data_IF_213741921147
#
_entry.id   IF_213741921147
#
_cell.length_a   1.000
_cell.length_b   1.000
_cell.length_c   1.000
_cell.angle_alpha   90.00
_cell.angle_beta   90.00
_cell.angle_gamma   90.00
#
_symmetry.space_group_name_H-M   'P 1'
#
loop_
_entity.id
_entity.type
_entity.pdbx_description
1 polymer ?
#
# COMPACT_ATOMS: atom_id res chain seq x y z
N UNK A 1 -7.29 58.42 57.38
CA UNK A 1 -7.60 59.56 56.44
C UNK A 1 -7.69 58.41 55.23
N UNK A 2 -8.98 58.36 54.49
CA UNK A 2 -10.47 58.68 54.44
C UNK A 2 -10.86 57.03 54.56
N UNK A 3 -11.90 56.66 55.41
CA UNK A 3 -13.40 56.80 55.11
C UNK A 3 -13.93 55.47 54.28
N UNK A 4 -14.48 54.43 54.20
CA UNK A 4 -15.31 53.98 53.69
C UNK A 4 -16.90 54.33 54.04
N UNK A 5 -17.99 53.63 53.67
CA UNK A 5 -18.43 52.35 53.14
C UNK A 5 -19.79 52.36 51.85
N UNK A 6 -19.74 51.01 51.79
CA UNK A 6 -21.12 50.32 51.27
C UNK A 6 -21.80 51.32 50.80
N UNK A 7 -22.64 50.85 49.87
CA UNK A 7 -24.12 49.83 49.38
C UNK A 7 -25.28 50.52 49.11
N UNK A 8 -26.72 50.24 48.60
CA UNK A 8 -28.08 50.66 48.43
C UNK A 8 -28.24 51.27 48.07
N UNK A 9 -29.65 51.55 46.68
CA UNK A 9 -30.74 50.42 45.94
C UNK A 9 -31.67 51.24 45.25
N UNK A 10 -32.42 50.81 44.57
CA UNK A 10 -33.01 51.36 43.51
C UNK A 10 -34.72 51.51 43.96
N UNK A 11 -35.31 51.48 42.91
CA UNK A 11 -36.09 50.65 41.78
C UNK A 11 -36.65 51.35 40.85
N UNK A 12 -36.73 50.72 39.67
CA UNK A 12 -38.00 50.46 38.70
C UNK A 12 -38.46 50.08 37.01
N UNK A 13 -39.48 49.21 37.53
CA UNK A 13 -39.56 48.60 36.35
C UNK A 13 -40.25 48.57 35.56
N UNK A 14 -40.58 47.81 34.42
CA UNK A 14 -41.37 47.45 33.29
C UNK A 14 -40.85 48.23 31.93
N UNK A 15 -41.15 47.59 30.92
CA UNK A 15 -41.68 46.41 30.75
C UNK A 15 -41.16 45.89 29.09
N UNK A 16 -40.93 44.54 28.48
CA UNK A 16 -40.92 44.15 27.45
C UNK A 16 -39.62 44.38 26.66
N UNK A 17 -38.44 43.67 26.55
CA UNK A 17 -38.62 42.84 26.17
C UNK A 17 -39.27 41.64 24.46
N UNK A 18 -38.88 42.18 23.42
CA UNK A 18 -38.92 41.73 22.02
C UNK A 18 -38.06 40.39 22.01
N UNK A 19 -38.70 39.45 22.09
CA UNK A 19 -37.69 38.12 22.26
C UNK A 19 -36.91 37.98 20.75
N UNK A 20 -35.26 38.00 20.94
CA UNK A 20 -35.33 37.23 20.14
C UNK A 20 -35.13 35.67 19.42
N UNK A 21 -34.60 35.68 18.21
CA UNK A 21 -34.59 34.74 17.62
C UNK A 21 -34.36 33.37 18.08
N UNK A 22 -34.93 32.69 18.50
CA UNK A 22 -34.92 31.17 19.52
C UNK A 22 -33.91 30.38 18.59
N UNK A 23 -32.86 30.32 19.18
CA UNK A 23 -31.71 29.29 18.66
C UNK A 23 -32.36 27.78 18.66
N UNK A 24 -32.51 27.27 17.87
CA UNK A 24 -32.69 26.06 17.83
C UNK A 24 -31.41 25.17 18.44
N UNK A 25 -31.81 24.80 19.36
CA UNK A 25 -30.34 23.97 20.26
C UNK A 25 -30.80 22.30 19.81
N UNK A 26 -29.69 22.35 18.54
CA UNK A 26 -29.58 20.79 17.96
C UNK A 26 -29.01 19.74 19.07
N UNK A 27 -29.98 19.29 19.40
CA UNK A 27 -29.58 18.29 20.53
C UNK A 27 -28.64 16.94 19.69
N UNK A 28 -27.82 16.47 19.91
CA UNK A 28 -26.45 15.49 19.48
C UNK A 28 -27.04 14.21 19.56
N UNK A 29 -28.17 14.00 20.61
CA UNK A 29 -29.05 12.64 20.78
C UNK A 29 -29.75 12.87 19.24
N UNK A 30 -30.50 13.77 19.01
CA UNK A 30 -31.38 13.59 18.05
C UNK A 30 -31.07 12.87 16.44
N UNK A 31 -29.49 13.18 16.44
CA UNK A 31 -28.53 13.07 15.48
C UNK A 31 -28.63 11.50 15.36
N UNK A 32 -28.72 10.73 16.55
CA UNK A 32 -28.64 9.09 16.36
C UNK A 32 -29.40 8.01 16.72
N UNK A 33 -31.14 8.89 16.62
CA UNK A 33 -32.19 8.54 16.80
C UNK A 33 -32.40 8.42 15.57
N UNK A 34 -32.14 9.27 14.62
CA UNK A 34 -32.81 9.60 13.24
C UNK A 34 -32.43 8.55 11.93
N UNK A 35 -31.32 7.99 11.91
CA UNK A 35 -31.20 7.62 11.10
C UNK A 35 -31.53 5.90 11.15
N UNK A 36 -32.20 5.13 11.48
CA UNK A 36 -32.85 3.83 11.60
C UNK A 36 -33.88 3.36 10.35
N UNK A 37 -34.19 4.20 9.88
CA UNK A 37 -35.71 4.19 9.68
C UNK A 37 -35.50 4.26 7.53
N UNK A 38 -34.79 4.02 7.07
CA UNK A 38 -34.46 3.91 5.83
C UNK A 38 -34.06 2.53 5.62
N UNK A 39 -33.61 1.70 6.22
CA UNK A 39 -33.03 0.18 6.14
C UNK A 39 -34.37 -0.69 5.84
N UNK A 40 -35.41 -1.07 4.86
CA UNK A 40 -36.66 -1.56 4.73
C UNK A 40 -36.76 -2.12 3.48
N UNK A 41 -36.46 -1.47 2.02
CA UNK A 41 -36.51 -1.94 1.05
C UNK A 41 -35.43 -2.07 -0.03
N UNK A 42 -34.29 -2.58 0.47
CA UNK A 42 -33.06 -2.84 -0.74
C UNK A 42 -32.47 -4.54 -1.26
N UNK A 43 -33.82 -5.53 -0.66
CA UNK A 43 -33.15 -6.80 -1.02
C UNK A 43 -34.41 -7.54 -1.94
N UNK A 44 -33.81 -6.95 -3.28
CA UNK A 44 -34.11 -7.73 -4.66
C UNK A 44 -32.55 -8.06 -5.16
N UNK A 45 -32.35 -9.14 -4.74
CA UNK A 45 -31.16 -9.36 -5.21
C UNK A 45 -31.43 -10.64 -7.16
N UNK A 46 -31.12 -9.78 -7.68
CA UNK A 46 -30.61 -10.01 -8.86
C UNK A 46 -29.77 -10.72 -9.41
N UNK A 47 -29.71 -12.15 -9.42
CA UNK A 47 -28.57 -12.90 -9.85
C UNK A 47 -28.25 -12.24 -11.23
N UNK A 48 -26.87 -11.51 -11.19
CA UNK A 48 -26.21 -11.42 -11.88
C UNK A 48 -25.60 -12.49 -12.49
N UNK A 49 -25.82 -13.12 -13.47
CA UNK A 49 -25.31 -14.28 -14.53
C UNK A 49 -23.49 -13.55 -14.73
N UNK A 50 -22.81 -13.54 -13.88
CA UNK A 50 -21.29 -12.71 -14.54
C UNK A 50 -21.22 -13.61 -15.70
N UNK A 51 -21.09 -13.12 -17.02
CA UNK A 51 -20.87 -13.40 -18.07
C UNK A 51 -19.61 -13.09 -18.30
N UNK A 52 -18.56 -14.51 -17.94
CA UNK A 52 -17.23 -14.42 -17.97
C UNK A 52 -16.38 -13.94 -19.47
N UNK A 53 -16.97 -13.92 -20.43
CA UNK A 53 -16.74 -13.58 -21.84
C UNK A 53 -16.18 -12.03 -21.62
N UNK A 54 -16.80 -11.34 -20.95
CA UNK A 54 -16.07 -9.75 -20.98
C UNK A 54 -14.52 -9.77 -20.57
N UNK A 55 -14.22 -11.04 -19.78
CA UNK A 55 -12.61 -10.93 -19.28
C UNK A 55 -12.34 -11.82 -20.12
N UNK A 56 -11.42 -10.84 -20.82
CA UNK A 56 -10.40 -11.48 -21.71
C UNK A 56 -9.00 -12.36 -21.27
N UNK A 57 -9.35 -13.30 -20.58
CA UNK A 57 -8.94 -14.12 -20.15
C UNK A 57 -8.34 -14.66 -21.39
N UNK A 58 -7.57 -14.45 -21.79
CA UNK A 58 -6.63 -15.04 -22.61
C UNK A 58 -5.53 -16.44 -21.44
N UNK A 59 -5.74 -16.98 -22.29
CA UNK A 59 -5.50 -18.54 -21.36
C UNK A 59 -3.98 -18.79 -21.43
N UNK A 60 -3.53 -17.53 -20.95
CA UNK A 60 -2.15 -17.65 -20.36
C UNK A 60 -2.33 -18.38 -18.86
N UNK A 61 -1.10 -19.40 -18.79
CA UNK A 61 -1.39 -19.66 -17.20
C UNK A 61 -0.78 -19.18 -16.07
N UNK A 62 -1.82 -19.46 -15.10
CA UNK A 62 -1.31 -18.91 -13.90
C UNK A 62 -0.31 -17.57 -13.29
N UNK A 63 -0.11 -16.33 -13.52
CA UNK A 63 1.01 -15.84 -13.13
C UNK A 63 0.22 -14.23 -12.16
N UNK A 64 -0.62 -14.35 -12.68
CA UNK A 64 -1.91 -13.24 -12.12
C UNK A 64 -1.98 -12.95 -10.80
N UNK A 65 -1.87 -13.20 -9.76
CA UNK A 65 -1.78 -12.96 -8.36
C UNK A 65 -0.45 -12.40 -7.83
N UNK A 66 -0.60 -10.63 -7.89
CA UNK A 66 0.63 -9.93 -7.59
C UNK A 66 0.87 -10.24 -6.26
N UNK A 67 2.03 -10.67 -6.13
CA UNK A 67 2.76 -10.66 -4.87
C UNK A 67 3.00 -9.02 -5.41
N UNK A 68 3.34 -8.23 -3.86
CA UNK A 68 4.06 -6.89 -4.37
C UNK A 68 5.61 -6.93 -4.53
N UNK A 69 5.99 -7.45 -6.02
CA UNK A 69 7.12 -8.14 -6.58
C UNK A 69 7.64 -6.97 -7.71
N UNK A 70 8.27 -6.45 -8.07
CA UNK A 70 8.35 -5.48 -9.57
C UNK A 70 8.74 -6.63 -10.63
N UNK A 71 7.76 -6.57 -11.50
CA UNK A 71 8.12 -7.01 -12.87
C UNK A 71 9.82 -7.02 -12.42
N UNK A 72 10.47 -7.69 -12.76
CA UNK A 72 11.70 -7.76 -12.68
C UNK A 72 11.70 -7.87 -14.23
N UNK A 73 12.47 -6.34 -14.43
CA UNK A 73 12.81 -6.15 -15.93
C UNK A 73 13.43 -6.92 -15.89
N UNK A 74 12.99 -7.82 -17.50
CA UNK A 74 14.15 -8.96 -17.95
C UNK A 74 15.11 -8.45 -18.20
N UNK A 75 16.30 -8.27 -17.54
CA UNK A 75 17.80 -7.94 -18.01
C UNK A 75 17.58 -8.91 -19.16
N UNK A 76 17.58 -8.94 -20.32
CA UNK A 76 18.17 -9.40 -21.71
C UNK A 76 19.47 -10.67 -20.93
N UNK A 77 19.90 -10.10 -20.28
CA UNK A 77 21.16 -11.11 -19.80
C UNK A 77 20.93 -12.24 -18.56
N UNK A 78 19.61 -11.95 -17.92
CA UNK A 78 19.25 -13.03 -17.29
C UNK A 78 18.83 -14.02 -17.55
N UNK A 79 18.71 -15.41 -18.59
CA UNK A 79 18.42 -15.78 -19.08
C UNK A 79 17.38 -17.46 -18.70
N UNK A 80 17.30 -18.46 -19.17
CA UNK A 80 17.05 -19.60 -18.53
C UNK A 80 18.42 -20.17 -17.79
N UNK A 81 18.71 -20.64 -16.71
CA UNK A 81 19.28 -21.57 -15.89
C UNK A 81 20.92 -22.20 -16.51
N UNK A 82 19.75 -23.01 -17.73
CA UNK A 82 20.48 -23.82 -18.83
C UNK A 82 21.73 -23.20 -19.02
N UNK A 83 21.26 -22.46 -19.97
CA UNK A 83 22.35 -20.51 -20.63
C UNK A 83 22.93 -20.31 -19.91
N UNK A 84 22.82 -19.64 -18.65
CA UNK A 84 23.38 -18.75 -17.44
C UNK A 84 24.29 -19.57 -16.88
N UNK A 85 24.41 -20.75 -16.79
CA UNK A 85 25.02 -21.86 -16.04
C UNK A 85 26.26 -22.56 -17.48
N UNK A 86 25.64 -22.68 -17.93
CA UNK A 86 26.41 -23.17 -18.92
C UNK A 86 28.23 -23.53 -19.11
N UNK A 87 28.40 -24.37 -19.85
CA UNK A 87 30.35 -24.12 -20.22
C UNK A 87 30.46 -22.99 -21.17
N UNK A 88 31.28 -22.39 -20.75
CA UNK A 88 31.53 -20.77 -21.74
C UNK A 88 33.51 -21.16 -21.70
N UNK A 89 34.23 -20.42 -22.85
CA UNK A 89 35.45 -20.82 -23.16
C UNK A 89 35.42 -19.39 -23.18
N UNK A 90 36.24 -18.78 -22.52
CA UNK A 90 36.75 -17.59 -22.49
C UNK A 90 38.61 -17.36 -22.16
N UNK A 91 39.32 -16.61 -22.68
CA UNK A 91 40.76 -16.50 -23.04
C UNK A 91 41.67 -17.23 -23.16
N UNK A 92 40.82 -18.42 -24.13
CA UNK A 92 41.94 -20.24 -24.28
C UNK A 92 41.13 -20.83 -23.01
N UNK A 93 40.75 -20.20 -22.01
CA UNK A 93 40.46 -21.48 -20.97
C UNK A 93 39.02 -21.68 -20.83
N UNK A 94 38.34 -23.18 -21.08
CA UNK A 94 37.54 -23.98 -20.88
C UNK A 94 36.61 -24.16 -19.48
N UNK A 95 35.78 -23.14 -19.10
CA UNK A 95 34.66 -23.31 -17.87
C UNK A 95 33.72 -24.06 -18.12
N UNK A 96 33.87 -25.71 -17.57
CA UNK A 96 32.42 -26.48 -17.25
C UNK A 96 31.17 -25.87 -16.88
N UNK A 97 30.37 -26.79 -17.38
CA UNK A 97 29.00 -26.05 -16.92
C UNK A 97 29.22 -26.27 -15.43
N UNK A 98 28.34 -25.48 -14.98
CA UNK A 98 27.97 -25.72 -13.42
C UNK A 98 26.76 -26.05 -12.86
N UNK A 99 27.17 -27.00 -12.42
CA UNK A 99 25.55 -27.94 -11.99
C UNK A 99 24.32 -27.32 -10.99
N UNK A 100 23.61 -26.00 -11.75
CA UNK A 100 22.58 -25.35 -10.95
C UNK A 100 21.50 -25.96 -9.59
N UNK A 101 21.56 -27.21 -10.41
CA UNK A 101 20.24 -28.07 -9.80
C UNK A 101 21.02 -28.65 -8.25
N UNK A 102 21.87 -28.13 -8.27
CA UNK A 102 22.53 -28.24 -6.31
C UNK A 102 22.58 -27.01 -5.62
N UNK A 103 22.77 -26.27 -6.42
CA UNK A 103 21.89 -24.75 -6.11
C UNK A 103 20.71 -24.57 -5.61
N UNK A 104 20.25 -24.31 -4.46
CA UNK A 104 19.06 -23.82 -4.16
C UNK A 104 18.40 -23.20 -5.06
N UNK A 105 17.13 -23.08 -5.48
CA UNK A 105 16.48 -21.65 -6.35
C UNK A 105 16.24 -20.32 -5.74
N UNK A 106 16.77 -20.55 -4.43
CA UNK A 106 17.04 -18.82 -3.84
C UNK A 106 18.19 -18.33 -3.76
N UNK A 107 19.41 -19.14 -3.98
CA UNK A 107 20.46 -18.79 -3.97
C UNK A 107 20.83 -18.08 -5.80
N UNK A 108 20.28 -18.48 -6.60
CA UNK A 108 20.58 -18.38 -8.29
C UNK A 108 20.52 -17.29 -8.84
N UNK A 109 21.27 -17.35 -9.80
CA UNK A 109 21.20 -15.65 -10.25
C UNK A 109 19.48 -15.22 -10.88
N UNK A 110 18.85 -14.05 -10.03
CA UNK A 110 17.93 -13.32 -10.01
C UNK A 110 18.39 -12.01 -9.77
N UNK A 111 17.35 -10.96 -10.14
CA UNK A 111 16.47 -9.95 -9.67
C UNK A 111 15.84 -9.72 -8.28
N UNK A 112 16.14 -9.00 -7.76
CA UNK A 112 15.06 -8.61 -6.17
C UNK A 112 15.33 -7.49 -6.62
N UNK A 113 14.32 -6.70 -5.75
CA UNK A 113 14.52 -5.13 -5.21
C UNK A 113 15.35 -5.18 -4.12
N UNK A 114 15.98 -3.57 -4.88
CA UNK A 114 17.60 -3.26 -4.34
C UNK A 114 17.41 -3.24 -2.31
N UNK A 115 17.56 -4.05 -1.61
CA UNK A 115 18.41 -3.83 -0.54
C UNK A 115 18.83 -2.59 -0.33
N UNK A 116 20.12 -2.42 -0.78
CA UNK A 116 21.01 -1.96 -0.62
C UNK A 116 21.38 -0.23 -0.23
N UNK A 117 20.23 -0.01 -1.57
CA UNK A 117 20.36 1.73 -1.52
C UNK A 117 21.47 2.28 -2.18
N UNK A 118 22.50 1.49 -2.79
CA UNK A 118 23.62 2.00 -3.21
C UNK A 118 23.51 2.43 -4.88
N UNK A 119 24.13 2.99 -5.35
CA UNK A 119 24.57 3.32 -6.57
C UNK A 119 24.55 2.36 -7.44
N UNK A 120 23.90 2.63 -8.69
CA UNK A 120 23.85 1.47 -9.76
C UNK A 120 25.51 1.12 -10.20
N UNK A 121 25.70 0.02 -10.60
CA UNK A 121 26.84 -0.68 -10.86
C UNK A 121 28.05 -0.80 -9.58
N UNK A 122 27.68 -0.56 -8.40
CA UNK A 122 27.89 -0.99 -7.15
C UNK A 122 28.05 -2.55 -6.87
N UNK A 123 29.15 -3.55 -6.56
CA UNK A 123 28.96 -4.67 -5.94
C UNK A 123 28.72 -4.72 -4.14
N UNK A 124 27.56 -4.92 -3.69
CA UNK A 124 27.81 -4.78 -2.34
C UNK A 124 27.59 -6.35 -1.91
N UNK A 125 28.62 -6.93 -0.94
CA UNK A 125 28.48 -8.26 -0.53
C UNK A 125 28.26 -8.22 1.09
N UNK A 126 27.21 -8.69 1.42
CA UNK A 126 26.53 -9.49 2.59
C UNK A 126 27.44 -10.90 2.65
N UNK A 127 28.45 -10.57 3.70
CA UNK A 127 29.22 -12.08 3.59
C UNK A 127 28.29 -12.91 4.43
N UNK A 128 27.41 -11.87 6.25
CA UNK A 128 26.89 -12.85 7.12
C UNK A 128 26.02 -13.70 6.46
N UNK A 129 25.03 -13.42 5.50
CA UNK A 129 24.24 -13.98 4.62
C UNK A 129 24.70 -14.82 3.66
N UNK A 130 25.89 -14.41 3.21
CA UNK A 130 26.48 -14.96 2.05
C UNK A 130 25.76 -14.47 0.32
N UNK A 131 25.22 -13.30 0.48
CA UNK A 131 24.66 -12.94 -0.60
C UNK A 131 25.89 -11.96 -1.35
N UNK A 132 25.63 -11.56 -2.57
CA UNK A 132 26.07 -10.61 -3.87
C UNK A 132 25.02 -9.83 -4.13
N UNK A 133 25.26 -8.75 -4.17
CA UNK A 133 24.33 -7.78 -5.05
C UNK A 133 25.00 -6.83 -6.26
N UNK A 134 24.12 -6.97 -7.82
CA UNK A 134 24.66 -5.80 -8.07
C UNK A 134 23.98 -4.96 -8.35
N UNK A 135 23.98 -3.74 -7.72
CA UNK A 135 22.80 -2.57 -7.96
C UNK A 135 23.07 -2.49 -9.59
N UNK A 136 21.48 -2.48 -9.84
CA UNK A 136 21.00 -2.43 -11.31
C UNK A 136 20.50 -0.87 -11.74
N UNK A 137 20.32 0.07 -12.58
CA UNK A 137 19.96 1.38 -13.13
C UNK A 137 18.37 0.95 -12.83
N UNK A 138 17.53 1.81 -11.59
CA UNK A 138 16.57 2.02 -11.63
C UNK A 138 16.19 1.97 -10.45
N UNK A 139 16.65 1.35 -9.04
CA UNK A 139 16.69 0.99 -8.06
C UNK A 139 15.30 -0.78 -7.73
#
# INVERSE_FOLDING_TARGET
MRELPQGLTPPYNGDEIEIEISEIQLSRRAVLSGAGALALLGVAGCSQTLDLSALQLDGVTTGAITPIRPSISVDKNITSPDVMYASVTDGGFTLPEVPYLKVKPEFRRQIVVDPTGEQPGTIVVHSQERLLYLVQPGG
#
